data_IF_423339523232
#
_entry.id   IF_423339523232
#
_cell.length_a   1.000
_cell.length_b   1.000
_cell.length_c   1.000
_cell.angle_alpha   90.00
_cell.angle_beta   90.00
_cell.angle_gamma   90.00
#
_symmetry.space_group_name_H-M   'P 1'
#
loop_
_entity.id
_entity.type
_entity.pdbx_description
1 polymer ?
#
# COMPACT_ATOMS: atom_id res chain seq x y z
N UNK A 1 7.34 -9.91 33.18
CA UNK A 1 6.08 -10.65 32.68
C UNK A 1 4.95 -10.36 32.82
N UNK A 2 4.33 -9.44 31.89
CA UNK A 2 3.37 -9.97 31.16
C UNK A 2 3.59 -9.28 30.01
N UNK A 3 3.89 -10.49 28.57
CA UNK A 3 3.05 -9.47 27.47
C UNK A 3 1.73 -9.55 26.86
N UNK A 4 1.41 -8.64 27.10
CA UNK A 4 -0.31 -7.74 26.01
C UNK A 4 0.22 -8.02 24.84
N UNK A 5 0.24 -9.17 24.20
CA UNK A 5 -0.30 -9.82 23.38
C UNK A 5 -1.45 -9.34 22.59
N UNK A 6 -1.46 -8.42 22.03
CA UNK A 6 -2.60 -7.61 21.15
C UNK A 6 -3.38 -9.33 20.36
N UNK A 7 -4.11 -9.40 21.20
CA UNK A 7 -5.32 -10.74 20.79
C UNK A 7 -5.76 -9.52 19.82
N UNK A 8 -5.75 -9.41 18.30
CA UNK A 8 -6.34 -9.30 17.11
C UNK A 8 -7.21 -10.17 17.21
N UNK A 9 -8.33 -10.11 17.51
CA UNK A 9 -9.62 -11.49 17.20
C UNK A 9 -9.55 -11.54 15.70
N UNK A 10 -9.96 -12.73 15.84
CA UNK A 10 -9.57 -14.02 14.40
C UNK A 10 -10.80 -13.34 13.59
N UNK A 11 -10.95 -12.72 12.24
CA UNK A 11 -11.87 -12.28 10.99
C UNK A 11 -12.58 -13.94 11.51
N UNK A 12 -13.53 -13.93 12.17
CA UNK A 12 -14.73 -14.76 11.64
C UNK A 12 -15.05 -15.39 10.28
N UNK A 13 -14.42 -16.27 10.03
CA UNK A 13 -14.73 -17.20 8.60
C UNK A 13 -16.32 -16.87 8.35
N UNK A 14 -16.35 -16.08 6.94
CA UNK A 14 -17.78 -15.54 6.77
C UNK A 14 -18.80 -14.22 7.14
N UNK A 15 -17.89 -13.24 8.15
CA UNK A 15 -18.11 -11.91 8.17
C UNK A 15 -17.72 -11.29 6.70
N UNK A 16 -18.85 -10.22 5.50
CA UNK A 16 -18.91 -10.07 4.75
C UNK A 16 -17.95 -8.22 4.76
N UNK A 17 -17.38 -8.42 4.46
CA UNK A 17 -16.21 -7.14 4.16
C UNK A 17 -16.96 -5.71 3.79
N UNK A 18 -17.56 -4.87 4.79
CA UNK A 18 -18.31 -3.77 4.06
C UNK A 18 -17.16 -2.42 2.86
N UNK A 19 -17.31 -2.52 1.77
CA UNK A 19 -17.16 -1.85 1.04
C UNK A 19 -16.65 -0.32 1.08
N UNK A 20 -15.29 -0.11 0.87
CA UNK A 20 -14.44 1.40 0.99
C UNK A 20 -14.99 2.37 -0.13
N UNK A 21 -16.16 2.71 -0.03
CA UNK A 21 -16.76 3.63 -1.01
C UNK A 21 -15.66 4.74 -1.66
N UNK A 22 -15.16 5.20 -0.81
CA UNK A 22 -14.09 6.12 -0.82
C UNK A 22 -12.91 5.99 -1.53
N UNK A 23 -12.68 4.36 -1.40
CA UNK A 23 -11.27 4.00 -2.12
C UNK A 23 -11.86 3.26 -3.36
N UNK A 24 -13.08 2.85 -3.09
CA UNK A 24 -13.89 2.21 -4.90
C UNK A 24 -14.29 3.60 -5.91
N UNK A 25 -14.49 5.14 -5.51
CA UNK A 25 -14.88 6.15 -6.06
C UNK A 25 -13.21 6.80 -6.68
N UNK A 26 -12.24 6.84 -5.40
CA UNK A 26 -11.25 6.99 -5.73
C UNK A 26 -10.54 6.53 -6.86
N UNK A 27 -10.47 5.01 -6.93
CA UNK A 27 -9.41 4.13 -8.10
C UNK A 27 -10.25 4.15 -9.16
N UNK A 28 -11.56 4.07 -9.21
CA UNK A 28 -12.46 4.18 -10.54
C UNK A 28 -12.77 5.10 -11.18
N UNK A 29 -12.22 6.35 -10.28
CA UNK A 29 -11.95 7.61 -10.93
C UNK A 29 -10.76 7.40 -11.37
N UNK A 30 -9.38 7.62 -11.11
CA UNK A 30 -8.45 7.46 -11.71
C UNK A 30 -8.28 6.74 -12.80
N UNK A 31 -8.86 5.40 -12.98
CA UNK A 31 -8.52 4.76 -14.08
C UNK A 31 -9.82 4.85 -15.33
N UNK A 32 -10.86 5.41 -14.98
CA UNK A 32 -11.59 6.08 -15.76
C UNK A 32 -11.12 7.41 -16.34
N UNK A 33 -10.34 7.99 -15.60
CA UNK A 33 -9.12 9.33 -16.17
C UNK A 33 -7.76 8.66 -17.32
N UNK A 34 -7.43 8.07 -16.83
CA UNK A 34 -6.71 7.10 -17.75
C UNK A 34 -7.18 6.80 -18.69
N UNK A 35 -8.56 6.60 -19.08
CA UNK A 35 -8.41 5.80 -20.48
C UNK A 35 -8.94 7.20 -21.64
N UNK A 36 -8.70 8.42 -21.12
CA UNK A 36 -8.49 9.38 -22.26
C UNK A 36 -7.09 9.73 -22.43
N UNK A 37 -6.03 9.34 -21.94
CA UNK A 37 -4.60 8.97 -21.86
C UNK A 37 -4.61 9.42 -23.75
N UNK A 38 -5.06 8.42 -24.17
CA UNK A 38 -4.48 8.22 -25.90
C UNK A 38 -4.90 9.57 -26.74
N UNK A 39 -5.60 10.10 -26.50
CA UNK A 39 -6.50 11.66 -26.95
C UNK A 39 -5.71 13.06 -26.56
N UNK A 40 -4.48 12.39 -25.43
CA UNK A 40 -3.24 13.59 -24.76
C UNK A 40 -2.09 13.14 -25.27
N UNK A 41 -1.60 11.90 -25.91
CA UNK A 41 -0.53 11.47 -26.06
C UNK A 41 0.42 12.35 -26.82
N UNK A 42 1.84 12.55 -26.56
CA UNK A 42 3.21 13.34 -26.57
C UNK A 42 4.07 12.33 -26.13
N UNK A 43 4.83 11.92 -26.74
CA UNK A 43 6.37 12.03 -26.59
C UNK A 43 7.18 11.89 -25.37
N UNK A 44 7.34 13.28 -25.24
CA UNK A 44 7.80 14.18 -23.78
C UNK A 44 6.49 13.51 -22.56
N UNK A 45 5.35 13.46 -22.83
CA UNK A 45 4.69 13.28 -21.55
C UNK A 45 4.89 11.78 -21.21
N UNK A 46 4.90 10.78 -22.08
CA UNK A 46 5.47 9.82 -22.01
C UNK A 46 6.61 9.06 -21.26
N UNK A 47 7.34 10.09 -21.72
CA UNK A 47 9.23 10.32 -20.97
C UNK A 47 9.44 10.57 -19.45
N UNK A 48 8.21 11.81 -19.44
CA UNK A 48 8.27 12.34 -17.98
C UNK A 48 7.00 11.26 -17.43
N UNK A 49 6.11 10.72 -17.73
CA UNK A 49 5.15 9.55 -17.14
C UNK A 49 6.32 8.10 -16.83
N UNK A 50 7.43 8.08 -17.69
CA UNK A 50 8.16 6.43 -17.08
C UNK A 50 8.92 7.05 -16.04
N UNK A 51 9.70 8.63 -16.32
CA UNK A 51 10.89 8.91 -15.23
C UNK A 51 9.97 9.37 -13.84
N UNK A 52 8.95 9.89 -14.06
CA UNK A 52 8.13 9.75 -12.56
C UNK A 52 7.40 8.49 -12.03
N UNK A 53 6.81 7.35 -13.23
CA UNK A 53 6.78 6.00 -12.25
C UNK A 53 8.39 5.69 -11.39
N UNK A 54 9.29 5.64 -12.70
CA UNK A 54 10.18 5.03 -12.25
C UNK A 54 10.93 5.47 -10.85
N UNK A 55 10.59 6.65 -10.28
CA UNK A 55 11.26 7.79 -8.70
C UNK A 55 10.29 7.83 -8.06
N UNK A 56 9.23 7.64 -8.52
CA UNK A 56 7.97 7.24 -7.30
C UNK A 56 7.87 5.74 -6.97
N UNK A 57 7.95 4.74 -7.85
CA UNK A 57 8.20 3.76 -7.69
C UNK A 57 9.26 2.93 -7.15
N UNK A 58 10.56 3.34 -7.84
CA UNK A 58 11.82 2.50 -7.09
C UNK A 58 12.13 3.26 -5.99
N UNK A 59 12.53 4.27 -6.65
CA UNK A 59 13.38 5.25 -5.21
C UNK A 59 11.61 5.07 -3.89
N UNK A 60 10.98 5.85 -4.08
CA UNK A 60 10.10 6.00 -3.15
C UNK A 60 9.31 4.67 -2.08
N UNK A 61 9.16 4.08 -3.03
CA UNK A 61 8.70 2.91 -2.39
C UNK A 61 9.65 1.67 -2.16
N UNK A 62 10.14 1.49 -2.81
CA UNK A 62 11.12 -0.07 -2.90
C UNK A 62 12.57 0.29 -2.33
N UNK A 63 12.93 1.70 -2.61
CA UNK A 63 14.24 2.44 -1.90
C UNK A 63 13.78 2.63 -0.46
N UNK A 64 12.77 3.71 -0.55
CA UNK A 64 12.30 4.68 0.74
C UNK A 64 11.59 3.86 1.64
N UNK A 65 9.86 3.43 1.43
CA UNK A 65 9.00 2.81 2.21
C UNK A 65 9.43 1.14 2.42
N UNK A 66 9.89 0.56 1.41
CA UNK A 66 9.95 -0.96 1.80
C UNK A 66 11.58 -1.06 1.90
N UNK A 67 12.81 -0.85 1.77
CA UNK A 67 14.35 -0.94 2.41
C UNK A 67 14.82 -0.42 3.16
N UNK A 68 14.16 1.11 3.23
CA UNK A 68 14.30 2.53 3.92
C UNK A 68 13.68 1.95 5.49
N UNK A 69 12.33 2.35 5.32
CA UNK A 69 11.35 2.10 6.57
C UNK A 69 11.26 1.01 6.87
N UNK A 70 10.66 0.11 6.10
CA UNK A 70 10.11 -1.42 6.80
C UNK A 70 11.28 -2.01 7.25
N UNK A 71 11.70 -2.26 6.46
CA UNK A 71 12.85 -3.32 6.64
C UNK A 71 14.40 -2.95 7.26
N UNK A 72 14.81 -1.56 7.66
CA UNK A 72 15.38 -0.97 7.98
C UNK A 72 16.68 -1.69 7.47
N UNK A 73 16.98 -1.60 6.05
CA UNK A 73 18.10 -2.75 5.86
C UNK A 73 19.41 -1.69 5.94
N UNK A 74 19.08 -0.67 6.04
CA UNK A 74 20.04 0.70 5.75
C UNK A 74 20.03 1.81 6.57
N UNK A 75 20.98 2.75 6.85
CA UNK A 75 20.89 3.85 7.85
C UNK A 75 20.97 5.05 6.66
N UNK A 76 20.29 6.06 6.47
CA UNK A 76 20.70 7.67 5.78
C UNK A 76 20.24 8.85 6.58
N UNK A 77 21.36 9.93 6.61
CA UNK A 77 20.92 11.06 7.51
C UNK A 77 19.26 11.31 7.18
N UNK A 78 19.05 11.95 8.26
CA UNK A 78 17.27 12.27 8.49
C UNK A 78 16.52 13.12 7.07
N UNK A 79 17.47 13.58 6.45
CA UNK A 79 17.13 15.05 5.71
C UNK A 79 16.77 14.29 3.99
N UNK A 80 17.94 13.01 4.20
CA UNK A 80 17.49 12.19 3.05
C UNK A 80 16.24 11.10 2.98
N UNK A 81 16.59 10.60 4.01
CA UNK A 81 15.33 9.90 4.70
C UNK A 81 14.25 10.44 4.94
N UNK A 82 13.89 12.03 5.20
CA UNK A 82 12.81 12.65 4.82
C UNK A 82 12.40 13.09 2.98
N UNK A 83 13.19 12.94 2.35
CA UNK A 83 12.84 13.61 1.08
C UNK A 83 12.50 12.09 0.51
N UNK A 84 13.28 10.93 0.72
CA UNK A 84 13.21 9.82 -0.21
C UNK A 84 11.95 9.34 0.44
N UNK A 85 11.21 9.43 1.77
CA UNK A 85 9.94 9.46 2.31
C UNK A 85 8.76 10.51 1.20
N UNK A 86 9.17 11.49 1.08
CA UNK A 86 8.19 12.05 0.63
C UNK A 86 8.17 11.98 -1.15
N UNK A 87 9.45 11.97 -1.67
CA UNK A 87 9.10 10.72 -3.39
C UNK A 87 8.50 9.60 -2.85
N UNK A 88 8.27 9.19 -1.91
CA UNK A 88 7.49 7.72 -1.82
C UNK A 88 5.97 8.18 -1.58
N UNK A 89 5.83 8.93 -1.04
CA UNK A 89 4.22 9.72 -0.86
C UNK A 89 3.41 10.15 -2.39
N UNK A 90 4.52 10.20 -3.31
CA UNK A 90 4.25 10.58 -4.69
C UNK A 90 3.41 9.46 -5.51
N UNK A 91 3.80 8.17 -4.67
CA UNK A 91 3.53 7.19 -5.33
C UNK A 91 1.77 6.00 -4.84
N UNK A 92 1.24 7.72 -4.52
CA UNK A 92 -0.16 7.00 -4.35
C UNK A 92 -0.12 5.92 -3.43
N UNK A 93 0.18 5.09 -2.83
CA UNK A 93 -0.14 3.86 -2.18
C UNK A 93 -0.67 4.02 -0.86
N UNK A 94 -0.62 5.37 -0.56
CA UNK A 94 -0.97 5.61 1.21
C UNK A 94 0.47 6.00 1.77
N UNK A 95 0.43 6.47 3.03
CA UNK A 95 0.97 7.14 3.81
C UNK A 95 2.07 6.21 4.54
N UNK A 96 3.64 6.89 4.57
CA UNK A 96 4.19 5.50 5.07
C UNK A 96 4.36 5.08 5.82
N UNK A 97 3.34 5.78 7.49
CA UNK A 97 3.07 5.05 8.57
C UNK A 97 2.23 3.73 7.83
N UNK A 98 0.94 3.97 6.96
CA UNK A 98 0.23 2.80 6.69
C UNK A 98 0.90 1.87 6.09
N UNK A 99 1.91 2.10 4.77
CA UNK A 99 2.21 1.10 4.01
C UNK A 99 3.34 0.33 5.09
N UNK A 100 4.16 1.05 5.89
CA UNK A 100 5.39 0.01 6.61
C UNK A 100 3.94 -0.60 7.45
N UNK A 101 3.10 -0.24 8.30
CA UNK A 101 2.57 -1.53 9.13
C UNK A 101 1.91 -2.49 8.18
N UNK A 102 1.32 -2.43 7.00
CA UNK A 102 0.99 -3.31 6.37
C UNK A 102 2.08 -3.99 5.72
N UNK A 103 2.99 -3.61 5.24
CA UNK A 103 3.96 -4.38 5.01
C UNK A 103 4.54 -5.70 5.89
N UNK A 104 4.21 -4.62 7.09
CA UNK A 104 4.98 -5.83 8.27
C UNK A 104 4.16 -7.15 8.57
N UNK A 105 2.92 -6.50 8.60
CA UNK A 105 1.62 -7.33 8.78
C UNK A 105 1.85 -8.71 7.95
N UNK A 106 1.97 -8.34 6.45
CA UNK A 106 1.84 -8.79 5.60
C UNK A 106 2.91 -10.08 5.98
N UNK A 107 3.94 -9.50 5.83
CA UNK A 107 5.53 -10.37 6.36
C UNK A 107 5.42 -11.11 7.66
N UNK A 108 4.75 -11.09 8.61
CA UNK A 108 4.70 -11.69 9.11
C UNK A 108 3.34 -12.78 9.43
N UNK A 109 2.63 -12.47 8.23
CA UNK A 109 1.31 -13.36 8.07
C UNK A 109 1.31 -13.86 7.22
N UNK A 110 1.94 -13.88 5.95
CA UNK A 110 2.37 -14.42 4.61
C UNK A 110 1.80 -15.90 4.18
N UNK A 111 1.39 -16.62 5.60
CA UNK A 111 1.10 -18.01 5.23
C UNK A 111 -0.30 -18.01 5.65
N UNK A 112 -0.87 -17.48 6.73
CA UNK A 112 -1.90 -17.02 7.35
C UNK A 112 -3.16 -15.99 6.36
N UNK A 113 -4.17 -17.01 5.91
CA UNK A 113 -5.07 -16.23 4.73
C UNK A 113 -5.97 -15.23 5.51
N UNK A 114 -5.82 -15.35 7.07
CA UNK A 114 -6.93 -14.49 7.47
C UNK A 114 -6.36 -13.27 7.94
N UNK A 115 -5.00 -13.16 8.40
CA UNK A 115 -4.22 -12.10 9.16
C UNK A 115 -3.19 -11.58 7.89
N UNK A 116 -3.23 -11.71 6.65
CA UNK A 116 -2.55 -11.20 5.33
C UNK A 116 -3.39 -10.36 4.71
N UNK A 117 -3.37 -9.21 4.94
CA UNK A 117 -4.54 -8.31 4.23
C UNK A 117 -4.48 -8.30 2.85
N UNK A 118 -3.59 -8.76 2.27
CA UNK A 118 -3.50 -9.18 0.50
C UNK A 118 -2.90 -10.54 -0.15
N UNK A 119 -3.66 -11.74 1.12
CA UNK A 119 -2.58 -12.96 0.74
C UNK A 119 -3.32 -13.16 -0.72
N UNK A 120 -2.19 -13.63 -1.51
CA UNK A 120 -2.63 -14.40 -2.77
C UNK A 120 -3.28 -15.66 -2.60
N UNK A 121 -3.59 -16.15 -1.55
CA UNK A 121 -4.24 -17.44 -1.14
C UNK A 121 -5.62 -17.12 -1.39
N UNK A 122 -6.09 -15.80 -1.21
CA UNK A 122 -7.42 -15.42 -1.30
C UNK A 122 -7.95 -15.05 -2.96
N UNK A 123 -6.82 -15.24 -4.11
CA UNK A 123 -6.92 -14.93 -5.18
C UNK A 123 -6.18 -13.93 -5.61
N UNK A 124 -6.30 -13.96 -7.04
CA UNK A 124 -5.52 -12.67 -7.79
C UNK A 124 -6.07 -11.35 -8.02
N UNK A 125 -7.22 -11.17 -8.07
CA UNK A 125 -8.25 -10.07 -7.71
C UNK A 125 -7.88 -9.73 -6.41
N UNK A 126 -8.01 -10.64 -5.18
CA UNK A 126 -7.60 -10.07 -3.83
C UNK A 126 -6.39 -9.04 -3.97
N UNK A 127 -5.06 -10.40 -3.99
CA UNK A 127 -4.46 -9.52 -3.71
C UNK A 127 -3.69 -8.12 -4.32
N UNK A 128 -3.95 -8.10 -5.61
CA UNK A 128 -4.14 -7.29 -7.24
C UNK A 128 -4.54 -5.95 -6.55
N UNK A 129 -6.02 -5.91 -6.04
CA UNK A 129 -7.00 -4.55 -5.95
C UNK A 129 -8.24 -4.93 -4.97
N UNK A 130 -8.62 -5.83 -4.59
CA UNK A 130 -10.09 -5.76 -4.10
C UNK A 130 -9.80 -5.43 -2.39
N UNK A 131 -8.67 -6.25 -2.23
CA UNK A 131 -7.73 -5.72 -0.55
C UNK A 131 -8.10 -4.00 -0.29
N UNK A 132 -8.06 -3.26 -0.89
CA UNK A 132 -8.29 -1.52 -1.13
C UNK A 132 -9.31 -1.12 -0.96
N UNK A 133 -10.31 -2.11 -1.70
CA UNK A 133 -11.72 -2.19 -1.27
C UNK A 133 -12.92 -2.05 -0.42
N UNK A 134 -12.36 -2.73 0.43
CA UNK A 134 -12.76 -3.38 1.48
C UNK A 134 -11.95 -3.28 2.99
N UNK A 135 -13.73 -2.86 3.86
CA UNK A 135 -12.64 -2.47 5.27
C UNK A 135 -12.09 -3.03 5.56
N UNK A 136 -10.97 -2.62 6.41
CA UNK A 136 -10.05 -4.07 7.35
C UNK A 136 -9.57 -3.60 8.89
N UNK A 137 -10.22 -3.33 9.56
CA UNK A 137 -10.11 -2.23 11.03
C UNK A 137 -9.19 -3.02 11.67
N UNK A 138 -9.19 -4.28 11.50
CA UNK A 138 -8.17 -5.34 12.14
C UNK A 138 -6.61 -5.28 12.05
N UNK A 139 -5.68 -4.71 10.64
CA UNK A 139 -4.90 -4.51 10.03
C UNK A 139 -4.56 -2.50 10.37
N UNK A 140 -5.99 -1.94 10.02
CA UNK A 140 -5.43 -0.60 9.56
C UNK A 140 -6.59 0.24 10.15
N UNK A 141 -6.73 0.06 11.91
CA UNK A 141 -7.64 1.34 12.98
C UNK A 141 -5.74 2.15 13.01
N UNK A 142 -6.57 3.51 12.96
CA UNK A 142 -5.70 4.75 13.13
C UNK A 142 -6.38 5.23 14.60
N UNK A 143 -7.32 4.55 14.87
CA UNK A 143 -7.89 5.35 16.41
C UNK A 143 -8.01 4.21 17.57
N UNK A 144 -6.54 3.18 17.80
CA UNK A 144 -6.73 2.54 18.30
C UNK A 144 -5.20 2.94 19.48
#
# INVERSE_FOLDING_TARGET
>A
MTSNAVSAAPTKRGQSLALNWTNVAFFGAIHAIALLAPWFFSWSALGVTLFLHWLFGSIGICLGYHRLLTHRSFQVPKPLEYLITLIGAFALQGGPIFWVAGHRVHHLHTEDVDRDPYSARRGFWWSHMMWLFYVQPQVFDYDS
#
